data_IF_385692887173
#
_entry.id   IF_385692887173
#
_cell.length_a   1.000
_cell.length_b   1.000
_cell.length_c   1.000
_cell.angle_alpha   90.00
_cell.angle_beta   90.00
_cell.angle_gamma   90.00
#
_symmetry.space_group_name_H-M   'P 1'
#
loop_
_entity.id
_entity.type
_entity.pdbx_description
1 polymer ?
#
# COMPACT_ATOMS: atom_id res chain seq x y z
N UNK A 1 -7.40 17.88 3.27
CA UNK A 1 -8.69 18.67 3.52
C UNK A 1 -9.94 17.74 3.66
N UNK A 2 -10.50 17.82 4.78
CA UNK A 2 -11.35 17.27 5.02
C UNK A 2 -12.58 18.69 5.66
N UNK A 3 -12.31 19.77 5.25
CA UNK A 3 -12.17 21.20 6.52
C UNK A 3 -13.83 21.17 6.23
N UNK A 4 -14.30 21.25 5.41
CA UNK A 4 -16.48 21.00 5.80
C UNK A 4 -16.70 20.09 6.14
N UNK A 5 -16.27 18.92 6.49
CA UNK A 5 -16.41 18.20 7.77
C UNK A 5 -16.85 18.40 9.14
N UNK A 6 -18.15 18.00 9.77
CA UNK A 6 -17.30 18.39 11.36
C UNK A 6 -16.52 17.07 12.09
N UNK A 7 -16.03 17.27 13.10
CA UNK A 7 -15.25 16.28 14.33
C UNK A 7 -15.89 14.95 13.86
N UNK A 8 -17.41 14.77 14.17
CA UNK A 8 -18.08 13.15 14.40
C UNK A 8 -18.02 12.68 12.87
N UNK A 9 -18.16 13.56 12.05
CA UNK A 9 -18.52 12.79 10.47
C UNK A 9 -16.97 12.61 10.12
N UNK A 10 -16.13 13.31 10.26
CA UNK A 10 -14.85 12.52 9.92
C UNK A 10 -14.16 11.64 10.50
N UNK A 11 -14.45 11.28 11.87
CA UNK A 11 -14.49 10.12 12.43
C UNK A 11 -15.23 9.01 12.07
N UNK A 12 -16.82 9.02 11.59
CA UNK A 12 -17.34 8.25 11.06
C UNK A 12 -16.97 7.94 9.72
N UNK A 13 -16.82 8.48 9.07
CA UNK A 13 -15.67 8.42 7.67
C UNK A 13 -14.35 7.78 7.56
N UNK A 14 -13.92 7.91 8.33
CA UNK A 14 -12.62 7.68 9.17
C UNK A 14 -12.43 5.65 9.38
N UNK A 15 -13.70 5.61 10.22
CA UNK A 15 -13.96 4.18 10.62
C UNK A 15 -14.64 3.35 9.32
N UNK A 16 -15.63 3.98 8.41
CA UNK A 16 -15.72 3.36 7.32
C UNK A 16 -14.42 2.99 6.34
N UNK A 17 -13.80 3.58 6.12
CA UNK A 17 -12.43 3.69 5.42
C UNK A 17 -11.57 2.42 6.17
N UNK A 18 -11.41 2.65 7.31
CA UNK A 18 -10.15 1.38 8.24
C UNK A 18 -11.38 -0.08 7.99
N UNK A 19 -12.75 0.01 8.14
CA UNK A 19 -13.50 -1.06 8.06
C UNK A 19 -13.42 -1.77 6.34
N UNK A 20 -13.60 -1.36 5.77
CA UNK A 20 -13.36 -1.41 4.26
C UNK A 20 -12.05 -1.32 3.76
N UNK A 21 -11.05 -1.37 4.23
CA UNK A 21 -9.76 -1.44 4.01
C UNK A 21 -8.95 -2.99 4.83
N UNK A 22 -9.89 -3.02 5.90
CA UNK A 22 -10.25 -4.38 6.26
C UNK A 22 -10.70 -5.47 5.74
N UNK A 23 -11.28 -5.34 4.81
CA UNK A 23 -12.49 -6.29 4.31
C UNK A 23 -11.22 -6.76 3.04
N UNK A 24 -10.40 -6.31 2.71
CA UNK A 24 -9.63 -6.06 1.41
C UNK A 24 -8.27 -6.66 1.82
N UNK A 25 -8.28 -6.93 3.05
CA UNK A 25 -6.49 -7.32 3.54
C UNK A 25 -5.62 -8.46 2.99
N UNK A 26 -6.68 -9.56 3.00
CA UNK A 26 -6.84 -10.95 2.47
C UNK A 26 -5.97 -11.06 1.01
N UNK A 27 -6.53 -10.10 0.28
CA UNK A 27 -6.50 -10.17 -0.66
C UNK A 27 -4.72 -9.70 -1.37
N UNK A 28 -5.13 -8.85 -0.38
CA UNK A 28 -3.47 -7.80 -0.87
C UNK A 28 -2.42 -8.52 -0.11
N UNK A 29 -2.64 -9.76 1.40
CA UNK A 29 -1.66 -10.36 1.73
C UNK A 29 -1.61 -11.89 0.56
N UNK A 30 -2.19 -11.61 -0.11
CA UNK A 30 -1.99 -13.11 -0.90
C UNK A 30 -1.31 -12.59 -2.52
N UNK A 31 -1.47 -11.16 -2.65
CA UNK A 31 -0.27 -10.49 -3.40
C UNK A 31 1.17 -10.84 -2.61
N UNK A 32 1.45 -10.06 -2.18
CA UNK A 32 2.37 -10.40 -1.07
C UNK A 32 3.08 -11.28 -0.74
N UNK A 33 2.33 -12.07 -0.48
CA UNK A 33 2.57 -13.57 -0.64
C UNK A 33 3.52 -14.00 -1.99
N UNK A 34 2.52 -13.53 -2.69
CA UNK A 34 3.15 -14.47 -4.77
C UNK A 34 4.15 -13.79 -4.98
N UNK A 35 4.41 -12.19 -4.77
CA UNK A 35 5.38 -11.31 -5.23
C UNK A 35 6.83 -12.32 -4.06
N UNK A 36 6.43 -12.45 -3.13
CA UNK A 36 7.65 -12.81 -2.01
C UNK A 36 8.31 -14.00 -2.29
N UNK A 37 7.43 -15.03 -3.01
CA UNK A 37 7.70 -16.32 -3.55
C UNK A 37 8.64 -16.06 -4.48
N UNK A 38 8.01 -15.62 -5.60
CA UNK A 38 8.28 -15.31 -7.09
C UNK A 38 9.97 -15.19 -6.85
N UNK A 39 10.39 -14.46 -6.13
CA UNK A 39 11.43 -13.43 -6.00
C UNK A 39 12.57 -14.11 -4.62
N UNK A 40 11.51 -15.11 -3.79
CA UNK A 40 12.28 -15.27 -3.11
C UNK A 40 13.39 -14.61 -2.19
N UNK A 41 12.44 -13.30 -1.51
CA UNK A 41 12.31 -12.32 -0.91
C UNK A 41 13.60 -11.90 0.20
N UNK A 42 13.36 -13.54 1.10
CA UNK A 42 14.02 -13.83 2.69
C UNK A 42 15.33 -14.36 2.49
N UNK A 43 15.31 -14.65 0.84
CA UNK A 43 17.05 -15.20 0.71
C UNK A 43 18.43 -14.43 0.61
N UNK A 44 18.30 -12.91 0.39
CA UNK A 44 19.25 -12.36 -0.14
C UNK A 44 19.87 -11.51 0.90
N UNK A 45 18.90 -10.69 2.22
CA UNK A 45 19.62 -9.58 3.11
C UNK A 45 18.99 -10.36 4.78
N UNK A 46 19.97 -10.22 5.54
CA UNK A 46 19.53 -9.84 6.97
C UNK A 46 18.53 -9.48 7.41
N UNK A 47 18.80 -8.33 7.28
CA UNK A 47 18.00 -7.11 7.62
C UNK A 47 16.64 -6.84 6.36
N UNK A 48 15.53 -6.25 6.75
CA UNK A 48 14.75 -6.45 5.69
C UNK A 48 14.80 -4.66 5.21
N UNK A 49 14.96 -5.03 3.71
CA UNK A 49 15.39 -3.81 2.49
C UNK A 49 14.16 -2.70 2.34
N UNK A 50 12.45 -3.42 3.13
CA UNK A 50 11.73 -2.90 2.90
C UNK A 50 11.28 -1.48 3.80
N UNK A 51 11.88 -1.78 5.09
CA UNK A 51 11.96 -0.99 5.76
C UNK A 51 12.14 0.78 5.84
N UNK A 52 13.34 0.98 4.74
CA UNK A 52 13.44 2.41 4.27
C UNK A 52 12.45 3.00 2.99
N UNK A 53 11.87 1.48 2.41
CA UNK A 53 11.27 2.23 1.26
C UNK A 53 9.32 2.26 2.21
N UNK A 54 9.15 1.91 3.26
CA UNK A 54 8.09 1.81 4.10
C UNK A 54 8.23 3.80 4.89
N UNK A 55 9.80 4.18 5.31
CA UNK A 55 9.79 5.11 6.02
C UNK A 55 9.84 5.80 5.61
N UNK A 56 9.72 6.03 3.82
CA UNK A 56 9.66 6.58 2.74
C UNK A 56 8.09 7.09 2.72
N UNK A 57 7.21 6.13 2.39
CA UNK A 57 5.95 5.66 2.41
C UNK A 57 5.10 6.77 3.26
N UNK A 58 5.77 6.54 4.72
CA UNK A 58 5.09 7.23 6.24
C UNK A 58 5.62 8.59 6.22
N UNK A 59 6.58 9.21 5.12
CA UNK A 59 6.46 10.31 5.48
C UNK A 59 5.72 11.46 5.06
N UNK A 60 5.55 12.71 6.00
CA UNK A 60 4.44 13.31 5.57
C UNK A 60 4.13 14.05 3.95
N UNK A 61 5.48 14.63 3.55
CA UNK A 61 5.54 14.33 1.64
C UNK A 61 5.13 13.27 1.17
N UNK A 62 5.23 11.91 1.72
CA UNK A 62 4.89 10.95 0.67
C UNK A 62 3.78 11.10 -0.31
N UNK A 63 4.15 10.41 -1.42
CA UNK A 63 3.14 10.33 -2.52
C UNK A 63 3.74 9.49 -3.22
N UNK A 64 2.46 8.56 -4.05
CA UNK A 64 2.62 7.08 -4.55
C UNK A 64 3.40 7.62 -5.97
N UNK A 65 4.02 8.79 -6.65
CA UNK A 65 4.87 8.95 -7.46
C UNK A 65 6.85 9.21 -6.81
N UNK A 66 6.77 10.23 -5.40
CA UNK A 66 7.94 9.81 -5.00
C UNK A 66 8.02 7.91 -4.11
N UNK A 67 7.26 7.24 -3.71
CA UNK A 67 7.51 6.06 -3.61
C UNK A 67 7.67 4.95 -4.56
N UNK A 68 7.18 5.32 -5.86
CA UNK A 68 7.70 4.56 -6.89
C UNK A 68 8.90 5.07 -7.41
N UNK A 69 8.80 6.10 -7.21
CA UNK A 69 11.21 6.77 -7.57
C UNK A 69 11.80 6.35 -7.09
N UNK A 70 11.72 6.16 -5.23
CA UNK A 70 12.50 5.51 -4.71
C UNK A 70 12.90 4.33 -4.89
N UNK A 71 11.64 3.21 -5.30
CA UNK A 71 11.71 2.02 -5.20
C UNK A 71 12.65 1.69 -6.80
N UNK A 72 12.53 2.37 -7.49
CA UNK A 72 13.51 2.63 -9.12
C UNK A 72 14.83 2.64 -8.53
N UNK A 73 14.94 3.93 -7.90
CA UNK A 73 16.11 4.31 -7.69
C UNK A 73 16.96 2.79 -6.90
N UNK A 74 16.38 2.30 -6.09
CA UNK A 74 16.86 1.46 -5.57
C UNK A 74 17.93 0.27 -6.30
N UNK A 75 17.59 0.33 -7.62
CA UNK A 75 18.20 -0.45 -8.83
C UNK A 75 19.57 -0.47 -9.09
N UNK A 76 19.96 0.45 -9.18
CA UNK A 76 21.15 1.09 -9.52
C UNK A 76 22.41 1.71 -7.86
N UNK A 77 21.64 1.98 -6.54
CA UNK A 77 21.96 2.59 -5.46
C UNK A 77 23.15 1.61 -4.98
N UNK A 78 24.58 2.04 -4.91
CA UNK A 78 25.84 1.40 -4.33
C UNK A 78 25.23 1.45 -2.57
N UNK A 79 25.74 -0.13 -2.58
CA UNK A 79 24.75 -0.50 -1.10
C UNK A 79 23.47 -0.84 -1.04
N UNK A 80 23.10 -0.91 -1.77
CA UNK A 80 21.22 -1.06 -1.86
C UNK A 80 21.17 -2.80 -2.06
N UNK A 81 20.49 -3.55 -1.47
CA UNK A 81 20.08 -4.44 -1.25
C UNK A 81 19.61 -5.30 -3.08
N UNK A 82 20.51 -6.93 -3.12
CA UNK A 82 20.24 -7.21 -4.03
C UNK A 82 19.31 -7.80 -4.99
N UNK A 83 18.08 -7.53 -3.99
CA UNK A 83 16.36 -8.14 -4.24
C UNK A 83 16.10 -6.93 -5.04
N UNK A 84 16.50 -5.74 -5.16
CA UNK A 84 16.02 -4.59 -5.96
C UNK A 84 16.11 -5.12 -7.36
N UNK A 85 17.58 -5.45 -7.95
CA UNK A 85 17.74 -5.71 -9.03
C UNK A 85 17.63 -7.29 -9.15
N UNK A 86 17.33 -8.20 -8.84
CA UNK A 86 16.58 -9.60 -8.64
C UNK A 86 15.78 -9.50 -9.97
N UNK A 87 16.34 -10.43 -11.18
CA UNK A 87 15.30 -11.17 -12.10
C UNK A 87 14.99 -12.10 -12.39
N UNK A 88 13.69 -12.42 -12.73
CA UNK A 88 13.28 -14.03 -12.89
C UNK A 88 12.25 -13.98 -13.85
N UNK A 89 13.29 -14.44 -15.15
CA UNK A 89 12.65 -14.55 -16.30
C UNK A 89 12.94 -12.51 -17.16
N UNK A 90 12.19 -12.31 -17.54
CA UNK A 90 11.81 -10.51 -17.98
C UNK A 90 11.98 -9.75 -16.93
N UNK A 91 11.48 -10.31 -16.23
CA UNK A 91 11.12 -8.97 -14.87
C UNK A 91 11.55 -8.82 -13.60
N UNK A 92 12.29 -7.29 -13.81
CA UNK A 92 12.80 -7.32 -12.28
C UNK A 92 12.18 -7.30 -11.23
N UNK A 93 12.11 -7.36 -9.77
CA UNK A 93 11.69 -7.28 -8.66
C UNK A 93 11.26 -5.91 -8.14
N UNK A 94 11.98 -4.54 -8.48
CA UNK A 94 11.69 -3.38 -7.88
C UNK A 94 10.56 -3.18 -9.51
N UNK A 95 10.54 -3.25 -10.27
CA UNK A 95 9.30 -3.10 -11.22
C UNK A 95 8.22 -3.67 -11.19
N UNK A 96 8.15 -4.63 -10.81
CA UNK A 96 6.88 -6.21 -10.28
C UNK A 96 6.28 -5.11 -9.13
N UNK A 97 6.87 -4.83 -7.85
CA UNK A 97 6.76 -4.33 -7.07
C UNK A 97 6.20 -2.93 -7.15
N UNK A 98 6.70 -1.93 -7.78
CA UNK A 98 6.18 -0.73 -8.42
C UNK A 98 4.91 -1.58 -9.00
N UNK A 99 4.18 -2.29 -10.07
CA UNK A 99 3.04 -2.80 -10.83
C UNK A 99 2.61 -3.12 -9.71
N UNK A 100 2.72 -3.74 -8.82
CA UNK A 100 1.52 -4.07 -7.73
C UNK A 100 1.04 -2.87 -6.73
N UNK A 101 1.78 -1.80 -6.57
CA UNK A 101 1.69 -0.75 -6.28
C UNK A 101 0.83 0.16 -6.63
N UNK A 102 0.81 0.56 -8.06
CA UNK A 102 0.57 1.10 -9.14
C UNK A 102 -1.08 0.40 -9.07
N UNK A 103 -1.43 -0.59 -9.02
CA UNK A 103 -2.74 -1.91 -9.28
C UNK A 103 -3.71 -1.84 -8.04
N UNK A 104 -2.71 -1.11 -6.77
CA UNK A 104 -3.98 -0.81 -5.37
C UNK A 104 -4.56 0.51 -5.46
N UNK A 105 -4.86 0.99 -6.53
CA UNK A 105 -5.59 2.22 -7.24
C UNK A 105 -6.84 1.46 -7.44
N UNK A 106 -7.00 0.40 -7.89
CA UNK A 106 -8.36 -0.45 -8.06
C UNK A 106 -9.33 -0.85 -7.01
N UNK A 107 -8.37 -1.44 -6.29
CA UNK A 107 -8.53 -1.30 -4.70
C UNK A 107 -9.49 -0.47 -3.53
N UNK A 108 -8.23 0.70 -4.08
CA UNK A 108 -8.68 1.75 -3.49
C UNK A 108 -10.22 2.28 -3.85
N UNK A 109 -10.25 2.40 -5.57
CA UNK A 109 -12.03 2.33 -5.92
C UNK A 109 -12.89 2.06 -5.78
N UNK A 110 -12.55 0.54 -5.27
CA UNK A 110 -13.76 -0.42 -5.10
C UNK A 110 -14.01 0.21 -3.54
N UNK A 111 -13.12 0.44 -2.97
CA UNK A 111 -13.27 0.58 -1.39
C UNK A 111 -14.24 2.12 -1.14
N UNK A 112 -13.69 2.94 -2.35
CA UNK A 112 -14.53 4.50 -2.34
C UNK A 112 -16.38 3.43 -2.82
N UNK A 113 -16.55 3.46 -3.48
CA UNK A 113 -17.27 2.46 -4.10
C UNK A 113 -18.36 2.05 -2.86
N UNK A 114 -17.28 0.87 -2.56
CA UNK A 114 -18.21 0.85 -0.75
C UNK A 114 -18.36 1.35 0.36
N UNK A 115 -18.24 2.45 0.68
CA UNK A 115 -18.40 2.95 1.12
C UNK A 115 -19.55 3.89 1.53
N UNK A 116 -19.18 4.66 -0.46
CA UNK A 116 -20.71 5.25 -0.30
C UNK A 116 -22.16 4.41 -0.76
N UNK A 117 -21.94 3.08 -0.61
CA UNK A 117 -23.08 1.98 -1.34
C UNK A 117 -22.86 1.83 0.41
N UNK A 118 -22.63 1.90 1.48
CA UNK A 118 -22.47 1.76 2.90
C UNK A 118 -22.95 2.74 3.98
N UNK A 119 -23.20 3.82 3.41
CA UNK A 119 -23.76 5.07 3.93
C UNK A 119 -25.49 4.91 3.70
N UNK A 120 -25.96 5.38 4.91
CA UNK A 120 -27.35 5.23 4.77
C UNK A 120 -28.26 6.36 3.99
N UNK A 121 -29.42 6.66 3.35
CA UNK A 121 -29.39 7.84 2.49
C UNK A 121 -29.73 8.47 3.37
N UNK A 122 -29.84 10.37 3.33
CA UNK A 122 -29.68 11.26 3.99
C UNK A 122 -28.98 11.73 4.88
N UNK A 123 -28.18 10.52 5.19
CA UNK A 123 -26.84 10.97 6.07
C UNK A 123 -25.81 12.28 5.20
N UNK A 124 -25.70 12.94 6.60
CA UNK A 124 -24.49 14.27 6.10
C UNK A 124 -23.36 13.96 5.26
N UNK A 125 -22.58 12.46 5.17
CA UNK A 125 -21.68 12.61 4.70
C UNK A 125 -22.20 12.05 3.20
N UNK A 126 -23.31 12.25 2.98
CA UNK A 126 -23.49 11.82 1.10
C UNK A 126 -23.30 12.97 0.66
N UNK A 127 -23.12 14.41 1.15
CA UNK A 127 -22.62 15.62 0.08
C UNK A 127 -20.94 15.17 -0.19
N UNK A 128 -20.37 15.08 0.99
CA UNK A 128 -19.38 14.52 0.89
C UNK A 128 -18.59 13.63 -0.58
N UNK A 129 -19.20 12.69 -0.01
CA UNK A 129 -18.72 11.17 -0.56
C UNK A 129 -19.32 11.30 -2.16
N UNK A 130 -20.47 11.68 -2.85
CA UNK A 130 -21.06 11.87 -3.38
C UNK A 130 -20.31 13.03 -4.47
N UNK A 131 -19.52 14.20 -4.36
CA UNK A 131 -18.62 15.14 -4.56
C UNK A 131 -17.51 14.26 -5.25
N UNK A 132 -17.39 14.39 -6.54
CA UNK A 132 -16.27 14.02 -7.56
C UNK A 132 -15.27 14.87 -7.61
N UNK A 133 -14.90 15.67 -6.69
CA UNK A 133 -13.52 15.83 -6.18
C UNK A 133 -12.99 15.63 -4.89
N UNK A 134 -13.87 15.24 -4.01
CA UNK A 134 -13.80 14.82 -2.77
C UNK A 134 -13.51 13.06 -2.91
N UNK A 135 -14.05 12.76 -3.76
CA UNK A 135 -13.85 11.23 -4.73
C UNK A 135 -12.78 10.64 -5.36
N UNK A 136 -12.49 11.55 -5.63
CA UNK A 136 -10.59 11.70 -6.06
C UNK A 136 -9.79 11.48 -5.06
N UNK A 137 -10.06 12.95 -3.73
CA UNK A 137 -9.18 13.37 -3.34
C UNK A 137 -9.32 11.84 -2.09
N UNK A 138 -10.51 11.50 -1.61
CA UNK A 138 -10.46 9.91 -0.70
C UNK A 138 -9.96 9.01 -1.26
N UNK A 139 -10.11 8.91 -3.26
CA UNK A 139 -9.45 7.50 -3.64
C UNK A 139 -8.12 7.89 -3.43
N UNK A 140 -7.56 8.73 -3.87
CA UNK A 140 -5.82 9.18 -3.65
C UNK A 140 -5.60 8.89 -2.19
N UNK A 141 -6.05 9.48 -1.10
CA UNK A 141 -5.89 9.07 0.21
C UNK A 141 -5.78 7.38 1.15
N UNK A 142 -7.09 6.91 -0.01
CA UNK A 142 -6.90 5.28 0.31
C UNK A 142 -5.66 4.66 -0.25
N UNK A 143 -5.34 4.66 -1.56
CA UNK A 143 -4.34 4.52 -2.68
C UNK A 143 -2.94 4.77 -2.26
N UNK A 144 -3.27 5.84 -1.16
CA UNK A 144 -1.72 5.87 -0.20
C UNK A 144 -1.69 4.79 0.63
N UNK A 145 -2.90 5.14 1.37
CA UNK A 145 -2.99 4.21 2.70
C UNK A 145 -2.59 2.89 2.55
N UNK A 146 -3.44 2.32 1.46
CA UNK A 146 -2.80 0.92 0.94
C UNK A 146 -1.87 0.18 0.56
N UNK A 147 -1.26 1.17 0.08
CA UNK A 147 0.30 1.45 -0.30
C UNK A 147 1.47 1.16 1.17
N UNK A 148 0.82 2.08 1.97
CA UNK A 148 1.61 1.91 3.33
C UNK A 148 1.48 1.01 4.22
N UNK A 149 -0.42 0.30 3.99
CA UNK A 149 -0.07 -1.17 4.98
C UNK A 149 0.65 -2.72 4.01
N UNK A 150 0.64 -2.60 2.94
CA UNK A 150 1.12 -3.05 1.48
C UNK A 150 2.88 -3.53 1.77
N UNK A 151 3.35 -1.91 1.83
CA UNK A 151 5.10 -2.28 2.58
C UNK A 151 5.35 -2.68 3.64
N UNK A 152 4.45 -2.06 4.78
CA UNK A 152 4.25 -2.79 6.12
C UNK A 152 4.04 -4.25 6.25
N UNK A 153 3.09 -5.06 5.27
CA UNK A 153 3.45 -6.59 5.32
C UNK A 153 4.89 -7.37 4.21
N UNK A 154 4.62 -6.65 3.53
CA UNK A 154 6.11 -6.92 2.77
C UNK A 154 7.21 -6.86 3.33
N UNK A 155 7.38 -5.92 4.46
CA UNK A 155 8.50 -5.68 5.36
C UNK A 155 8.48 -6.79 6.37
N UNK A 156 7.37 -6.68 6.75
CA UNK A 156 6.92 -8.41 7.70
C UNK A 156 7.03 -9.46 7.33
N UNK A 157 6.51 -9.74 6.35
CA UNK A 157 7.15 -11.12 5.37
C UNK A 157 8.18 -11.62 5.33
N UNK A 158 9.15 -10.20 4.69
CA UNK A 158 10.73 -10.71 4.34
C UNK A 158 11.02 -10.96 6.17
N UNK A 159 11.09 -10.46 6.85
CA UNK A 159 11.15 -10.70 8.16
C UNK A 159 11.12 -12.21 8.95
N UNK A 160 9.74 -12.33 8.51
CA UNK A 160 9.47 -13.57 8.99
C UNK A 160 10.30 -14.63 8.40
N UNK A 161 10.56 -15.02 6.89
CA UNK A 161 11.28 -15.70 6.12
C UNK A 161 12.71 -15.92 6.40
N UNK A 162 13.23 -14.66 6.62
CA UNK A 162 14.44 -14.50 6.99
C UNK A 162 14.83 -14.77 8.58
N UNK A 163 13.65 -14.97 9.29
CA UNK A 163 13.61 -15.48 10.56
C UNK A 163 13.51 -16.97 10.58
N UNK A 164 12.34 -17.54 9.78
CA UNK A 164 12.58 -19.25 9.60
C UNK A 164 13.57 -19.66 8.83
N UNK A 165 14.38 -19.06 8.20
CA UNK A 165 15.50 -19.26 7.51
C UNK A 165 16.53 -19.60 8.53
N UNK A 166 16.40 -19.23 9.72
CA UNK A 166 17.69 -19.19 10.79
C UNK A 166 17.86 -20.73 11.76
N UNK A 167 16.19 -21.53 11.64
CA UNK A 167 15.70 -22.58 11.68
C UNK A 167 15.85 -23.73 11.27
N UNK A 168 16.11 -23.77 10.28
CA UNK A 168 16.36 -24.68 8.94
C UNK A 168 18.27 -24.87 9.05
#
# INVERSE_FOLDING_TARGET
>A
MRDNLDSFSRQQLEFRIQKAMGEQIDDIIDRINTIAEKFSIGNEDKKSPFRNVLSNAVSPSASIASIKLFIQCQIGKSGASPIWSKRIGNELFATALVLQIEQLIEDANTIVKYIRKSIPKNNPLNNYVDNANNQKELTKEIHLKLVQLYLGYLARKHTALVGEGKFK
#
